data_IF_280256910773
#
_entry.id   IF_280256910773
#
_cell.length_a   1.000
_cell.length_b   1.000
_cell.length_c   1.000
_cell.angle_alpha   90.00
_cell.angle_beta   90.00
_cell.angle_gamma   90.00
#
_symmetry.space_group_name_H-M   'P 1'
#
loop_
_entity.id
_entity.type
_entity.pdbx_description
1 polymer ?
#
# COMPACT_ATOMS: atom_id res chain seq x y z
N UNK A 1 7.19 19.80 -15.70
CA UNK A 1 7.36 17.88 -15.56
C UNK A 1 8.12 17.53 -15.59
N UNK A 2 8.14 16.71 -13.96
CA UNK A 2 9.26 15.65 -13.81
C UNK A 2 8.86 14.56 -13.73
N UNK A 3 9.94 13.79 -14.61
CA UNK A 3 10.60 12.07 -14.50
C UNK A 3 10.99 12.44 -12.87
N UNK A 4 11.06 11.14 -11.77
CA UNK A 4 11.59 10.41 -11.31
C UNK A 4 12.33 8.82 -11.48
N UNK A 5 13.89 9.07 -11.16
CA UNK A 5 14.81 7.70 -11.01
C UNK A 5 15.17 7.61 -10.49
N UNK A 6 15.06 6.63 -9.00
CA UNK A 6 15.88 6.14 -8.46
C UNK A 6 16.14 4.86 -8.20
N UNK A 7 17.33 4.70 -8.67
CA UNK A 7 18.65 3.79 -8.54
C UNK A 7 19.61 3.21 -7.76
N UNK A 8 19.17 1.95 -7.28
CA UNK A 8 19.64 1.23 -5.72
C UNK A 8 20.00 2.28 -5.00
N UNK A 9 18.56 3.08 -4.19
CA UNK A 9 18.90 3.56 -2.97
C UNK A 9 18.72 2.96 -2.28
N UNK A 10 19.56 3.29 -0.91
CA UNK A 10 19.81 2.40 0.06
C UNK A 10 19.87 3.63 1.62
N UNK A 11 19.11 3.57 2.44
CA UNK A 11 19.29 4.19 3.82
C UNK A 11 19.65 3.14 4.54
N UNK A 12 20.81 3.37 5.39
CA UNK A 12 20.89 2.90 6.86
C UNK A 12 21.42 4.42 7.85
N UNK A 13 20.82 3.97 8.96
CA UNK A 13 20.80 4.71 9.91
C UNK A 13 22.17 3.64 10.86
N UNK A 14 22.67 4.74 11.24
CA UNK A 14 24.06 4.17 12.12
C UNK A 14 23.67 3.74 13.16
N UNK A 15 23.93 2.76 13.85
CA UNK A 15 23.52 2.22 15.41
C UNK A 15 23.81 3.28 16.24
N UNK A 16 23.57 3.78 17.35
CA UNK A 16 23.75 4.51 18.92
C UNK A 16 24.63 3.08 19.84
N UNK A 17 25.33 3.85 20.35
CA UNK A 17 26.34 3.14 20.89
C UNK A 17 25.81 2.52 22.31
N UNK A 18 23.94 3.30 23.24
CA UNK A 18 23.35 2.46 23.49
C UNK A 18 22.97 0.99 23.24
N UNK A 19 22.74 0.89 21.70
CA UNK A 19 22.14 -0.11 20.91
C UNK A 19 23.07 -1.17 21.13
N UNK A 20 24.36 -1.14 20.85
CA UNK A 20 25.53 -1.55 20.66
C UNK A 20 25.64 -2.37 22.17
N UNK A 21 25.19 -1.34 23.27
CA UNK A 21 25.62 -2.07 24.60
C UNK A 21 24.59 -3.09 24.99
N UNK A 22 23.46 -2.96 24.32
CA UNK A 22 22.20 -3.87 24.75
C UNK A 22 22.65 -5.26 23.82
N UNK A 23 23.21 -5.08 22.60
CA UNK A 23 22.94 -6.57 22.06
C UNK A 23 24.38 -6.87 22.95
N UNK A 24 25.30 -6.59 23.73
CA UNK A 24 26.40 -7.15 24.17
C UNK A 24 25.77 -7.94 25.72
N UNK A 25 24.53 -7.65 25.99
CA UNK A 25 24.15 -8.00 26.78
C UNK A 25 23.51 -8.54 27.22
N UNK A 26 22.06 -9.04 25.50
CA UNK A 26 21.43 -10.00 25.32
C UNK A 26 22.12 -11.20 24.85
N UNK A 27 23.82 -10.98 24.77
CA UNK A 27 24.36 -12.68 24.56
C UNK A 27 24.46 -13.27 25.84
N UNK A 28 24.35 -12.49 26.63
CA UNK A 28 24.27 -13.53 27.92
C UNK A 28 22.80 -13.82 28.56
N UNK A 29 21.91 -14.72 28.28
CA UNK A 29 20.84 -15.05 28.82
C UNK A 29 20.06 -14.34 29.52
N UNK A 30 18.89 -14.21 28.33
CA UNK A 30 17.37 -14.33 29.12
C UNK A 30 16.94 -14.16 28.14
N UNK A 31 15.67 -14.80 28.14
CA UNK A 31 14.75 -15.53 27.02
C UNK A 31 14.00 -14.59 26.49
N UNK A 32 13.83 -14.84 24.64
CA UNK A 32 13.23 -13.28 24.66
C UNK A 32 11.31 -13.21 24.65
N UNK A 33 10.90 -11.94 25.12
CA UNK A 33 10.69 -11.67 25.27
C UNK A 33 9.52 -11.39 23.67
N UNK A 34 8.34 -11.56 23.07
CA UNK A 34 7.69 -11.67 21.90
C UNK A 34 8.10 -11.03 20.79
N UNK A 35 8.50 -11.88 19.67
CA UNK A 35 9.21 -11.17 18.22
C UNK A 35 8.03 -10.36 17.98
N UNK A 36 8.36 -9.17 18.46
CA UNK A 36 8.03 -7.58 16.87
C UNK A 36 8.08 -8.20 15.92
N UNK A 37 6.98 -8.67 14.85
CA UNK A 37 6.71 -9.33 13.95
C UNK A 37 7.44 -8.84 12.52
N UNK A 38 8.44 -7.21 12.73
CA UNK A 38 9.65 -6.45 11.70
C UNK A 38 10.54 -6.48 12.32
N UNK A 39 11.59 -6.82 11.42
CA UNK A 39 12.72 -7.67 11.62
C UNK A 39 13.54 -6.14 10.89
N UNK A 40 13.37 -5.30 10.91
CA UNK A 40 14.86 -4.27 9.65
C UNK A 40 16.17 -5.42 9.69
N UNK A 41 17.02 -5.50 8.52
CA UNK A 41 18.00 -6.04 8.60
C UNK A 41 19.16 -4.74 9.33
N UNK A 42 20.29 -5.41 9.82
CA UNK A 42 21.00 -5.22 10.55
C UNK A 42 21.85 -5.59 10.21
N UNK A 43 23.24 -4.33 9.81
CA UNK A 43 24.36 -4.87 9.11
C UNK A 43 25.64 -4.26 10.45
N UNK A 44 27.22 -4.10 9.95
CA UNK A 44 27.92 -3.79 10.32
C UNK A 44 28.02 -2.07 10.48
N UNK A 45 27.18 -1.83 9.74
CA UNK A 45 27.34 -0.25 9.47
C UNK A 45 26.10 0.17 10.52
N UNK A 46 25.01 -0.17 10.08
CA UNK A 46 23.70 0.13 11.16
C UNK A 46 22.60 -0.56 10.77
N UNK A 47 21.31 0.18 11.07
CA UNK A 47 19.67 -0.42 10.67
C UNK A 47 19.55 -0.15 9.10
N UNK A 48 19.42 -0.87 8.58
CA UNK A 48 19.21 -0.88 6.77
C UNK A 48 17.27 -0.87 6.77
N UNK A 49 17.02 0.94 7.08
CA UNK A 49 15.45 1.50 6.77
C UNK A 49 15.39 1.16 5.45
N UNK A 50 16.12 1.57 4.35
CA UNK A 50 15.52 1.42 2.97
C UNK A 50 16.52 0.18 1.98
N UNK A 51 16.37 -0.61 1.63
CA UNK A 51 17.50 -1.39 1.12
C UNK A 51 16.91 -1.72 -0.59
N UNK A 52 17.77 -1.20 -1.30
CA UNK A 52 18.17 -1.45 -3.01
C UNK A 52 16.93 -1.15 -3.56
N UNK A 53 16.59 0.33 -3.05
CA UNK A 53 15.19 0.33 -3.79
C UNK A 53 15.38 1.47 -5.17
N UNK A 54 14.46 1.07 -6.12
CA UNK A 54 14.59 0.95 -7.55
C UNK A 54 13.13 1.48 -8.24
N UNK A 55 13.57 2.32 -8.70
CA UNK A 55 11.71 2.91 -9.04
C UNK A 55 11.68 4.18 -10.32
N UNK A 56 11.37 3.50 -11.73
CA UNK A 56 11.16 4.86 -12.49
C UNK A 56 9.65 5.58 -12.39
N UNK A 57 9.55 6.98 -12.35
CA UNK A 57 8.16 7.37 -12.38
C UNK A 57 8.58 8.32 -13.47
N UNK A 58 7.00 8.24 -14.44
CA UNK A 58 6.89 8.65 -15.33
C UNK A 58 6.03 10.29 -14.79
N UNK A 59 6.27 10.95 -15.56
CA UNK A 59 5.49 12.83 -15.83
C UNK A 59 3.97 12.38 -15.43
N UNK A 60 3.91 13.14 -14.61
CA UNK A 60 2.49 12.97 -13.85
C UNK A 60 1.61 11.39 -13.66
N UNK A 61 2.35 11.00 -13.59
CA UNK A 61 2.28 9.69 -12.14
C UNK A 61 2.16 9.65 -11.30
N UNK A 62 0.78 9.07 -10.57
CA UNK A 62 0.45 9.03 -9.06
C UNK A 62 1.21 7.94 -8.23
N UNK A 63 2.12 8.03 -7.94
CA UNK A 63 2.70 6.60 -7.18
C UNK A 63 2.22 6.72 -5.47
N UNK A 64 1.76 4.90 -5.60
CA UNK A 64 2.17 5.14 -3.67
C UNK A 64 2.58 4.36 -3.15
N UNK A 65 3.18 4.55 -1.95
CA UNK A 65 3.68 3.78 -1.84
C UNK A 65 3.22 3.00 -0.74
N UNK A 66 3.09 1.67 0.08
CA UNK A 66 2.15 1.27 1.07
C UNK A 66 3.14 -0.08 1.84
N UNK A 67 3.05 -0.08 2.80
CA UNK A 67 3.06 -1.37 3.72
C UNK A 67 3.01 -1.16 5.39
N UNK A 68 3.50 -2.29 5.94
CA UNK A 68 3.20 -1.74 7.45
C UNK A 68 3.80 -1.03 7.57
N UNK A 69 3.68 -0.67 9.12
CA UNK A 69 4.53 0.34 9.74
C UNK A 69 5.60 0.54 10.28
N UNK A 70 6.40 1.24 9.63
CA UNK A 70 8.05 0.70 9.84
C UNK A 70 9.03 0.27 8.78
N UNK A 71 7.88 0.09 7.48
CA UNK A 71 8.73 -0.27 6.16
C UNK A 71 9.85 -0.11 4.95
N UNK A 72 9.90 1.35 5.92
CA UNK A 72 10.40 2.73 5.01
C UNK A 72 10.53 3.46 4.32
N UNK A 73 8.47 3.43 4.29
CA UNK A 73 7.69 4.78 3.45
C UNK A 73 8.09 6.02 3.58
N UNK A 74 7.78 6.03 4.57
CA UNK A 74 8.22 7.65 4.69
C UNK A 74 9.82 8.08 5.25
N UNK A 75 11.09 7.10 5.22
CA UNK A 75 12.19 7.17 4.94
C UNK A 75 12.63 7.49 3.26
N UNK A 76 12.09 6.69 2.45
CA UNK A 76 11.70 6.76 1.13
C UNK A 76 11.59 8.32 0.32
N UNK A 77 10.09 8.86 1.30
CA UNK A 77 9.60 10.02 0.62
C UNK A 77 10.55 10.83 1.44
N UNK A 78 11.03 10.93 2.63
CA UNK A 78 11.98 12.23 2.94
C UNK A 78 13.49 12.28 1.97
N UNK A 79 13.44 10.90 1.56
CA UNK A 79 14.88 11.05 0.62
C UNK A 79 14.98 11.49 -0.49
N UNK A 80 13.43 11.45 -1.30
CA UNK A 80 13.03 11.83 -2.17
C UNK A 80 12.51 13.91 -1.86
N UNK A 81 12.12 14.15 -1.03
CA UNK A 81 12.41 15.37 -0.30
C UNK A 81 13.56 15.79 -0.44
N UNK A 82 14.52 15.52 -0.16
CA UNK A 82 16.01 15.49 0.51
C UNK A 82 16.16 16.22 1.86
N UNK A 83 14.99 15.86 2.84
CA UNK A 83 14.96 15.91 4.05
C UNK A 83 15.86 14.76 4.56
N UNK A 84 16.19 13.72 3.97
CA UNK A 84 16.89 12.28 4.41
C UNK A 84 18.07 11.86 3.50
N UNK A 85 18.92 11.87 3.75
CA UNK A 85 20.22 11.68 3.11
C UNK A 85 20.24 10.33 2.35
N UNK A 86 20.52 10.65 1.16
CA UNK A 86 20.96 8.81 0.50
C UNK A 86 21.73 8.32 1.08
N UNK A 87 22.19 6.99 1.90
CA UNK A 87 23.63 6.40 2.06
C UNK A 87 24.14 6.06 0.86
N UNK A 88 23.30 5.24 0.04
CA UNK A 88 23.82 5.14 -1.28
C UNK A 88 22.94 4.99 -2.76
N UNK A 89 23.05 4.98 -3.84
CA UNK A 89 22.49 4.77 -5.16
C UNK A 89 22.45 6.69 -5.54
N UNK A 90 21.37 6.12 -6.20
CA UNK A 90 21.21 7.68 -7.44
C UNK A 90 19.71 8.04 -7.26
N UNK A 91 19.61 9.61 -6.95
CA UNK A 91 18.05 9.60 -7.46
C UNK A 91 17.77 10.88 -8.35
N UNK A 92 17.64 10.86 -9.30
CA UNK A 92 17.40 12.14 -10.33
C UNK A 92 15.70 12.76 -10.03
N UNK A 93 16.01 13.39 -10.66
CA UNK A 93 14.56 14.46 -11.18
C UNK A 93 14.99 14.69 -12.64
N UNK A 94 14.18 14.68 -13.50
CA UNK A 94 14.58 14.75 -14.79
C UNK A 94 15.93 13.82 -15.10
N UNK A 95 16.76 14.63 -15.65
CA UNK A 95 17.90 14.19 -15.94
C UNK A 95 19.12 14.87 -15.04
N UNK A 96 18.53 15.44 -13.68
CA UNK A 96 19.49 16.31 -13.21
C UNK A 96 19.60 15.46 -11.11
N UNK A 97 20.88 14.57 -11.53
CA UNK A 97 21.26 13.83 -10.33
C UNK A 97 21.22 15.44 -9.01
N UNK A 98 20.61 14.78 -7.86
CA UNK A 98 20.16 15.26 -6.96
C UNK A 98 20.32 14.91 -5.57
N UNK A 99 20.85 14.27 -5.72
CA UNK A 99 21.35 13.28 -3.86
C UNK A 99 21.56 14.64 -2.96
N UNK A 100 22.56 15.80 -3.42
CA UNK A 100 23.30 16.69 -2.51
C UNK A 100 22.48 18.56 -2.86
N UNK A 101 20.91 18.12 -3.49
CA UNK A 101 20.49 19.30 -3.61
C UNK A 101 19.58 19.75 -2.59
N UNK A 102 19.66 20.67 -1.72
CA UNK A 102 18.71 20.77 -0.85
C UNK A 102 17.52 20.73 -1.26
N UNK A 103 16.70 20.60 -0.14
CA UNK A 103 14.88 20.56 -0.64
C UNK A 103 14.47 21.45 -1.33
N UNK A 104 15.04 22.98 -1.36
CA UNK A 104 14.14 24.35 -1.82
C UNK A 104 14.60 24.15 -2.78
N UNK A 105 15.97 23.63 -3.51
CA UNK A 105 16.42 23.71 -5.17
C UNK A 105 15.54 22.27 -6.00
N UNK A 106 14.72 21.58 -5.22
CA UNK A 106 14.41 20.49 -6.01
C UNK A 106 13.28 20.95 -6.49
N UNK A 107 12.52 21.28 -6.35
CA UNK A 107 10.94 22.37 -7.36
C UNK A 107 10.08 21.29 -6.90
N UNK A 108 9.84 20.73 -5.71
CA UNK A 108 8.85 19.85 -4.65
C UNK A 108 8.23 20.94 -3.79
N UNK A 109 7.04 19.90 -3.64
CA UNK A 109 6.29 20.45 -2.11
C UNK A 109 6.18 19.16 -1.30
N UNK A 110 5.80 19.43 -0.08
CA UNK A 110 5.04 18.24 0.60
C UNK A 110 4.22 18.68 1.42
N UNK A 111 3.42 17.56 1.78
CA UNK A 111 2.10 17.42 2.85
C UNK A 111 2.82 17.09 3.73
N UNK A 112 2.87 17.25 4.81
CA UNK A 112 3.11 16.31 6.19
C UNK A 112 1.73 16.00 6.87
N UNK A 113 1.93 14.83 7.91
CA UNK A 113 1.17 13.84 8.49
C UNK A 113 0.36 15.08 8.95
N UNK A 114 1.09 15.69 10.30
CA UNK A 114 0.63 16.77 10.80
C UNK A 114 0.18 18.11 10.28
N UNK A 115 0.13 17.99 9.13
CA UNK A 115 -0.54 18.93 8.18
C UNK A 115 0.38 20.24 8.56
N UNK A 116 1.49 20.32 9.32
CA UNK A 116 2.45 21.55 9.81
C UNK A 116 2.12 23.14 9.13
N UNK A 117 0.46 23.32 9.64
CA UNK A 117 0.17 24.64 9.39
C UNK A 117 1.10 25.44 10.70
N UNK A 118 1.02 27.10 10.08
CA UNK A 118 1.70 27.92 10.64
C UNK A 118 0.41 28.58 11.71
N UNK A 119 0.12 28.21 13.23
CA UNK A 119 -1.07 28.09 13.88
C UNK A 119 -1.41 29.72 14.45
N UNK A 120 -0.36 31.20 14.35
CA UNK A 120 -0.41 32.47 14.27
C UNK A 120 -0.64 32.77 12.95
N UNK A 121 -0.58 32.59 12.09
CA UNK A 121 -1.07 33.18 10.45
C UNK A 121 -2.65 32.42 10.04
N UNK A 122 -2.99 33.19 9.34
CA UNK A 122 -4.53 32.97 8.94
C UNK A 122 -4.31 31.56 7.64
N UNK A 123 -5.22 31.32 7.46
CA UNK A 123 -5.03 30.16 5.60
C UNK A 123 -4.26 31.43 4.46
N UNK A 124 -5.24 32.24 4.39
CA UNK A 124 -4.13 33.41 3.63
C UNK A 124 -2.57 33.30 3.42
N UNK A 125 -2.38 33.88 5.14
CA UNK A 125 -0.86 33.93 5.16
C UNK A 125 0.07 32.27 4.96
N UNK A 126 -0.83 31.46 5.58
CA UNK A 126 -0.24 30.34 5.29
C UNK A 126 0.22 29.66 3.46
N UNK A 127 -0.51 30.40 2.78
CA UNK A 127 -0.54 29.91 1.47
C UNK A 127 0.64 31.19 1.08
N UNK A 128 0.23 32.28 1.33
CA UNK A 128 1.22 33.24 0.78
C UNK A 128 2.85 32.84 1.34
N UNK A 129 3.01 32.44 2.31
CA UNK A 129 4.41 32.31 2.94
C UNK A 129 5.71 31.33 2.24
N UNK A 130 5.12 30.42 1.25
CA UNK A 130 6.08 29.83 0.46
C UNK A 130 6.50 30.89 -0.62
N UNK A 131 5.36 32.05 -1.24
CA UNK A 131 5.14 32.75 -2.07
C UNK A 131 6.26 33.96 -1.73
N UNK A 132 6.38 34.25 -0.62
CA UNK A 132 7.00 35.53 0.03
C UNK A 132 8.71 35.42 0.06
N UNK A 133 9.18 33.71 0.25
CA UNK A 133 10.02 32.75 0.90
C UNK A 133 10.73 33.33 -1.16
N UNK A 134 10.29 32.86 -1.99
CA UNK A 134 10.84 32.80 -3.10
C UNK A 134 10.24 34.66 -4.33
N UNK A 135 10.10 35.68 -3.14
CA UNK A 135 10.47 37.22 -3.31
C UNK A 135 9.52 37.11 -4.88
N UNK A 136 7.99 36.50 -4.70
CA UNK A 136 6.56 36.50 -5.52
C UNK A 136 6.22 38.21 -5.43
N UNK A 137 5.53 39.08 -6.30
CA UNK A 137 5.40 40.11 -6.38
C UNK A 137 3.64 40.17 -5.94
N UNK A 138 3.66 41.04 -5.19
CA UNK A 138 2.17 40.96 -3.98
C UNK A 138 1.08 40.74 -4.76
N UNK A 139 0.86 40.97 -5.99
CA UNK A 139 -0.21 41.36 -7.27
C UNK A 139 -0.36 39.93 -7.78
N UNK A 140 1.16 39.27 -8.05
CA UNK A 140 0.51 37.89 -8.44
C UNK A 140 0.24 36.79 -7.54
N UNK A 141 1.14 37.06 -5.90
CA UNK A 141 0.93 36.57 -5.09
C UNK A 141 -0.71 36.22 -4.33
N UNK A 142 -1.31 37.17 -4.40
CA UNK A 142 -2.63 37.10 -4.36
C UNK A 142 -3.21 36.47 -5.58
N UNK A 143 -2.91 36.34 -6.95
CA UNK A 143 -4.00 35.74 -7.99
C UNK A 143 -3.82 34.41 -7.46
N UNK A 144 -2.00 33.74 -7.12
CA UNK A 144 -2.12 32.71 -7.14
C UNK A 144 -2.92 32.08 -5.45
N UNK A 145 -2.80 32.76 -4.76
CA UNK A 145 -3.69 32.30 -3.41
C UNK A 145 -5.18 32.17 -3.56
N UNK A 146 -5.62 32.96 -4.30
CA UNK A 146 -6.55 32.91 -4.86
C UNK A 146 -7.18 31.79 -5.64
N UNK A 147 -6.50 31.42 -6.56
CA UNK A 147 -6.86 30.69 -7.60
C UNK A 147 -6.54 29.37 -6.72
N UNK A 148 -5.53 28.87 -5.83
CA UNK A 148 -5.48 27.95 -4.90
C UNK A 148 -6.34 27.61 -4.05
N UNK A 149 -6.72 28.40 -3.67
CA UNK A 149 -8.04 28.39 -2.50
C UNK A 149 -9.53 28.37 -2.83
N UNK A 150 -9.58 28.71 -4.63
CA UNK A 150 -11.02 28.22 -5.78
C UNK A 150 -11.05 26.80 -5.57
N UNK A 151 -9.72 26.04 -6.36
CA UNK A 151 -9.38 24.67 -6.75
C UNK A 151 -9.87 23.70 -5.29
N UNK A 152 -9.95 24.32 -3.97
CA UNK A 152 -9.30 23.34 -3.00
C UNK A 152 -11.08 23.97 -1.93
N UNK A 153 -11.48 24.57 -2.65
CA UNK A 153 -13.00 25.22 -1.90
C UNK A 153 -12.92 25.93 -0.64
N UNK A 154 -11.38 26.73 -0.54
CA UNK A 154 -11.15 26.95 0.84
C UNK A 154 -11.29 28.36 1.18
N UNK A 155 -11.93 29.92 -0.39
CA UNK A 155 -11.87 30.94 -0.04
C UNK A 155 -12.82 31.17 1.00
N UNK A 156 -13.69 30.72 1.25
CA UNK A 156 -14.42 31.46 2.70
C UNK A 156 -13.51 31.76 3.97
N UNK A 157 -12.20 30.85 3.97
CA UNK A 157 -11.91 30.48 5.11
C UNK A 157 -10.46 30.88 5.41
N UNK A 158 -10.08 32.04 4.31
CA UNK A 158 -9.29 32.80 3.98
C UNK A 158 -8.15 33.66 5.18
N UNK A 159 -9.57 33.98 5.91
CA UNK A 159 -9.38 35.10 6.67
C UNK A 159 -9.52 34.53 8.06
N UNK A 160 -9.30 33.29 8.71
CA UNK A 160 -9.03 32.69 9.48
C UNK A 160 -8.11 31.68 10.04
N UNK A 161 -7.94 31.59 11.17
CA UNK A 161 -6.71 30.88 11.74
C UNK A 161 -6.83 29.38 12.12
N UNK A 162 -5.90 28.13 11.69
CA UNK A 162 -5.95 27.35 12.13
C UNK A 162 -6.83 26.24 12.72
N UNK A 163 -6.64 26.85 13.99
CA UNK A 163 -7.67 27.05 14.75
C UNK A 163 -8.66 26.77 14.96
N UNK A 164 -9.47 27.69 14.26
CA UNK A 164 -10.98 27.61 13.52
C UNK A 164 -11.29 26.87 12.50
N UNK A 165 -10.86 25.90 12.24
CA UNK A 165 -10.53 24.94 11.26
C UNK A 165 -11.09 23.80 11.31
N UNK A 166 -12.01 22.99 10.44
CA UNK A 166 -12.33 21.03 10.97
C UNK A 166 -10.76 20.36 10.51
N UNK A 167 -10.45 19.14 10.75
CA UNK A 167 -9.78 18.31 10.15
C UNK A 167 -9.43 18.43 8.71
N UNK A 168 -10.60 18.24 7.96
CA UNK A 168 -10.93 18.41 6.42
C UNK A 168 -10.30 19.64 5.90
N UNK A 169 -10.87 20.96 6.62
CA UNK A 169 -10.10 22.45 6.08
C UNK A 169 -8.68 22.71 6.46
N UNK A 170 -8.21 21.57 7.38
CA UNK A 170 -6.86 22.02 8.18
C UNK A 170 -5.95 21.32 6.56
N UNK A 171 -6.48 20.17 6.29
CA UNK A 171 -6.08 19.33 5.27
C UNK A 171 -5.94 20.14 3.93
N UNK A 172 -6.98 20.58 3.54
CA UNK A 172 -7.20 21.53 2.31
C UNK A 172 -6.17 22.39 2.26
N UNK A 173 -6.16 23.17 3.86
CA UNK A 173 -5.23 24.33 3.66
C UNK A 173 -3.67 24.07 3.69
N UNK A 174 -3.03 22.34 4.29
CA UNK A 174 -2.10 22.06 4.24
C UNK A 174 -1.85 21.68 2.49
N UNK A 175 -2.53 21.23 1.73
CA UNK A 175 -2.62 20.56 0.15
C UNK A 175 -2.53 22.11 -0.34
N UNK A 176 -3.05 23.59 -0.21
CA UNK A 176 -3.30 24.78 -0.85
C UNK A 176 -1.78 25.33 -0.43
N UNK A 177 -1.22 25.08 0.51
CA UNK A 177 0.25 26.08 1.03
C UNK A 177 1.14 24.87 0.07
N UNK A 178 1.20 23.72 -0.02
CA UNK A 178 1.83 22.69 -1.28
C UNK A 178 1.80 23.63 -2.63
N UNK A 179 0.68 23.40 -3.02
CA UNK A 179 0.69 23.59 -4.33
C UNK A 179 0.09 24.81 -4.99
N UNK A 180 0.40 25.71 -4.39
CA UNK A 180 0.14 27.51 -4.07
C UNK A 180 1.51 27.88 -5.55
N UNK A 181 2.21 26.92 -5.26
CA UNK A 181 3.91 27.24 -6.12
C UNK A 181 3.94 26.46 -7.04
N UNK A 182 3.03 25.59 -7.56
CA UNK A 182 2.52 24.85 -8.91
C UNK A 182 4.30 24.69 -9.25
N UNK A 183 4.29 23.40 -8.04
CA UNK A 183 5.16 22.30 -7.73
C UNK A 183 5.07 21.35 -8.99
N UNK A 184 6.68 20.90 -9.39
CA UNK A 184 6.82 19.70 -10.13
C UNK A 184 6.72 18.76 -9.67
N UNK A 185 6.66 18.27 -8.75
CA UNK A 185 6.78 17.14 -7.96
C UNK A 185 5.92 16.84 -6.21
N UNK A 186 4.89 16.46 -6.20
CA UNK A 186 3.69 16.71 -5.13
C UNK A 186 4.35 15.16 -4.24
N UNK A 187 4.88 15.61 -3.08
CA UNK A 187 4.64 14.45 -2.07
C UNK A 187 4.30 14.98 -1.05
N UNK A 188 3.50 13.73 -0.57
CA UNK A 188 2.50 13.39 1.16
C UNK A 188 2.79 12.04 0.97
N UNK A 189 3.09 12.79 2.87
CA UNK A 189 2.84 11.80 3.92
C UNK A 189 2.02 11.15 4.66
N UNK A 190 1.60 10.33 4.77
CA UNK A 190 0.11 9.85 5.44
C UNK A 190 -0.77 11.09 5.59
N UNK A 191 -1.40 11.69 4.53
CA UNK A 191 -2.37 12.93 4.72
C UNK A 191 -3.65 12.95 4.93
N UNK A 192 -4.47 11.51 5.14
CA UNK A 192 -6.00 11.21 5.65
C UNK A 192 -5.18 10.68 6.93
N UNK A 193 -4.08 10.18 7.56
CA UNK A 193 -4.37 9.21 8.72
C UNK A 193 -5.02 9.77 10.18
N UNK A 194 -5.16 11.16 9.86
CA UNK A 194 -5.45 11.77 10.98
C UNK A 194 -7.53 12.39 10.72
N UNK A 195 -7.87 11.81 10.17
CA UNK A 195 -9.05 12.39 9.56
C UNK A 195 -10.31 10.51 9.95
N UNK A 196 -11.67 11.07 10.43
CA UNK A 196 -12.73 10.11 10.36
C UNK A 196 -13.22 9.38 8.67
N UNK A 197 -13.45 8.34 9.26
CA UNK A 197 -13.56 7.59 7.69
C UNK A 197 -14.58 8.39 7.12
N UNK A 198 -15.68 9.23 7.41
CA UNK A 198 -16.70 9.52 6.83
C UNK A 198 -15.66 10.91 5.75
N UNK A 199 -14.84 11.70 6.54
CA UNK A 199 -14.12 12.75 6.22
C UNK A 199 -12.82 12.21 5.40
N UNK A 200 -12.74 11.12 5.53
CA UNK A 200 -11.20 10.46 4.58
C UNK A 200 -12.18 10.06 3.17
N UNK A 201 -12.87 9.69 3.35
CA UNK A 201 -13.76 9.18 1.97
C UNK A 201 -13.85 10.78 1.21
N UNK A 202 -14.39 11.50 1.52
CA UNK A 202 -14.58 12.87 1.14
C UNK A 202 -13.16 13.24 0.31
N UNK A 203 -12.16 13.24 1.16
CA UNK A 203 -10.39 14.35 1.29
C UNK A 203 -10.30 13.38 -0.40
N UNK A 204 -10.25 11.63 -0.05
CA UNK A 204 -9.94 10.83 -1.29
C UNK A 204 -10.29 11.23 -2.77
N UNK A 205 -11.41 11.71 -2.78
CA UNK A 205 -12.23 11.99 -3.90
C UNK A 205 -12.18 13.21 -4.46
N UNK A 206 -11.75 14.05 -3.41
CA UNK A 206 -10.91 15.12 -3.35
C UNK A 206 -9.53 15.33 -4.13
N UNK A 207 -8.46 14.92 -3.93
CA UNK A 207 -7.37 14.05 -3.89
C UNK A 207 -7.60 13.66 -5.34
N UNK A 208 -8.33 13.08 -6.48
CA UNK A 208 -8.28 12.08 -7.73
C UNK A 208 -8.49 13.75 -8.26
N UNK A 209 -9.51 14.86 -7.74
CA UNK A 209 -10.36 15.77 -8.51
C UNK A 209 -8.76 16.88 -8.44
N UNK A 210 -8.16 16.52 -7.28
CA UNK A 210 -7.13 17.73 -7.82
C UNK A 210 -6.11 17.33 -8.75
N UNK A 211 -5.53 16.12 -8.62
CA UNK A 211 -4.79 15.18 -9.67
C UNK A 211 -5.25 15.86 -11.09
N UNK A 212 -6.38 15.77 -11.28
CA UNK A 212 -6.74 15.67 -12.75
C UNK A 212 -6.63 17.68 -12.96
N UNK A 213 -6.43 18.71 -12.12
CA UNK A 213 -6.16 19.70 -12.47
C UNK A 213 -4.84 20.50 -12.26
N UNK A 214 -4.00 19.42 -11.34
CA UNK A 214 -2.80 20.36 -11.17
C UNK A 214 -1.68 18.94 -12.68
N UNK A 215 -0.60 19.53 -13.31
CA UNK A 215 0.25 19.22 -14.12
C UNK A 215 1.72 18.78 -12.85
N UNK A 216 1.48 18.00 -11.75
CA UNK A 216 2.44 17.32 -11.30
C UNK A 216 2.67 16.15 -10.95
N UNK A 217 4.06 15.62 -10.87
CA UNK A 217 3.65 14.07 -10.36
C UNK A 217 3.63 13.78 -8.81
N UNK A 218 3.25 13.00 -8.57
CA UNK A 218 2.45 12.20 -6.96
C UNK A 218 3.25 11.24 -6.79
N UNK A 219 3.74 11.27 -5.51
CA UNK A 219 4.13 10.26 -4.57
C UNK A 219 3.12 10.47 -2.68
N UNK A 220 3.06 9.64 -2.57
CA UNK A 220 1.67 9.26 -1.50
C UNK A 220 2.03 8.43 -1.15
N UNK A 221 2.52 8.24 0.65
CA UNK A 221 2.95 7.78 1.42
C UNK A 221 1.37 7.35 2.16
N UNK A 222 0.94 6.24 2.72
CA UNK A 222 0.15 5.39 3.35
C UNK A 222 0.31 3.92 3.85
N UNK A 223 -0.70 3.97 4.67
CA UNK A 223 -0.78 2.42 5.58
C UNK A 223 -2.52 2.07 5.19
N UNK A 224 -3.27 2.43 4.11
CA UNK A 224 -4.63 2.61 3.87
C UNK A 224 -4.62 2.07 2.17
N UNK A 225 -4.91 0.39 2.21
CA UNK A 225 -5.05 0.26 1.23
C UNK A 225 -6.03 0.53 0.13
N UNK A 226 -6.86 0.91 0.92
CA UNK A 226 -8.57 1.68 -0.25
C UNK A 226 -7.82 2.72 -0.83
N UNK A 227 -6.95 3.30 0.09
CA UNK A 227 -6.15 5.17 -0.60
C UNK A 227 -4.92 4.40 -1.44
N UNK A 228 -4.60 3.40 -1.42
CA UNK A 228 -3.35 3.03 -2.42
C UNK A 228 -4.21 2.56 -3.68
N UNK A 229 -5.01 1.89 -3.85
CA UNK A 229 -6.05 1.10 -4.53
C UNK A 229 -6.90 1.74 -5.60
N UNK A 230 -7.24 3.43 -5.07
CA UNK A 230 -8.05 4.20 -5.59
C UNK A 230 -7.32 5.62 -6.31
N UNK A 231 -6.37 5.60 -5.20
CA UNK A 231 -5.19 7.14 -5.62
C UNK A 231 -4.29 6.79 -6.65
N UNK A 232 -3.29 5.57 -6.90
CA UNK A 232 -2.48 5.16 -7.38
C UNK A 232 -2.80 4.83 -8.51
N UNK A 233 -1.94 5.59 -10.15
CA UNK A 233 -1.76 4.55 -11.29
C UNK A 233 -1.07 3.37 -11.00
N UNK A 234 0.42 3.53 -10.20
CA UNK A 234 0.65 2.39 -9.66
C UNK A 234 1.30 2.63 -8.29
N UNK A 235 1.21 1.32 -7.61
CA UNK A 235 1.30 1.04 -6.17
C UNK A 235 2.68 0.43 -6.01
N UNK A 236 3.70 0.48 -5.38
CA UNK A 236 4.73 0.39 -4.44
C UNK A 236 4.66 -0.29 -3.27
N UNK A 237 4.79 -1.86 -2.99
CA UNK A 237 4.37 -2.49 -1.50
C UNK A 237 5.75 -3.13 -1.20
N UNK A 238 6.00 -2.53 0.48
CA UNK A 238 7.08 -2.32 0.88
C UNK A 238 7.27 -3.25 2.02
N UNK A 239 7.57 -4.24 2.81
CA UNK A 239 8.03 -4.63 3.85
C UNK A 239 9.71 -4.83 4.27
N UNK A 240 9.79 -4.66 5.27
CA UNK A 240 10.96 -4.59 5.98
C UNK A 240 12.52 -3.61 5.16
N UNK A 241 12.18 -2.82 4.63
CA UNK A 241 13.28 -2.08 3.83
C UNK A 241 12.91 -2.52 2.08
N UNK A 242 12.67 -3.20 1.72
CA UNK A 242 12.39 -3.80 0.31
C UNK A 242 11.47 -3.78 0.22
N UNK A 243 11.47 -3.44 -1.16
CA UNK A 243 10.05 -3.73 -2.67
C UNK A 243 9.50 -4.98 -2.81
N UNK A 244 8.73 -4.82 -2.66
CA UNK A 244 8.00 -6.45 -2.76
C UNK A 244 7.38 -6.37 -3.40
N UNK A 245 6.61 -5.47 -4.61
CA UNK A 245 5.90 -5.89 -5.74
C UNK A 245 5.86 -4.33 -6.26
N UNK A 246 5.97 -3.92 -8.02
CA UNK A 246 5.38 -3.04 -8.02
C UNK A 246 4.24 -3.08 -9.58
N UNK A 247 3.26 -1.92 -9.42
CA UNK A 247 2.72 -2.38 -10.23
C UNK A 247 1.15 -1.87 -10.07
N UNK A 248 0.52 -1.95 -11.20
CA UNK A 248 -1.10 -1.00 -11.13
C UNK A 248 -1.83 -1.63 -9.94
N UNK A 249 -2.78 -0.86 -9.58
CA UNK A 249 -4.23 -1.34 -8.85
C UNK A 249 -4.49 -2.74 -8.89
N UNK A 250 -4.74 -3.25 -10.07
CA UNK A 250 -5.29 -4.15 -10.15
C UNK A 250 -4.63 -5.31 -10.98
N UNK A 251 -3.17 -5.36 -11.14
CA UNK A 251 -2.10 -6.22 -11.20
C UNK A 251 -1.57 -6.53 -9.49
N UNK A 252 -0.96 -5.59 -8.67
CA UNK A 252 -1.03 -6.31 -7.05
C UNK A 252 -2.41 -6.95 -6.45
N UNK A 253 -3.21 -6.70 -6.74
CA UNK A 253 -4.74 -7.34 -6.70
C UNK A 253 -4.88 -8.73 -7.03
N UNK A 254 -4.61 -8.78 -8.25
CA UNK A 254 -4.88 -10.09 -9.46
C UNK A 254 -4.06 -10.79 -9.51
N UNK A 255 -2.41 -10.65 -8.98
CA UNK A 255 -1.35 -11.08 -9.24
C UNK A 255 -0.21 -10.97 -8.43
N UNK A 256 -0.55 -10.89 -7.11
CA UNK A 256 0.35 -11.15 -5.86
C UNK A 256 1.90 -11.81 -6.50
N UNK A 257 2.54 -11.48 -6.03
CA UNK A 257 4.12 -12.22 -6.62
C UNK A 257 4.72 -13.22 -5.32
N UNK A 258 3.90 -12.68 -4.31
CA UNK A 258 4.49 -13.76 -3.20
C UNK A 258 3.01 -13.96 -2.01
N UNK A 259 3.11 -14.14 -0.93
CA UNK A 259 2.53 -14.98 -0.02
C UNK A 259 2.30 -13.34 1.04
N UNK A 260 3.22 -12.67 1.38
CA UNK A 260 3.03 -11.44 1.44
C UNK A 260 2.03 -10.15 1.01
N UNK A 261 2.32 -9.99 -0.44
CA UNK A 261 1.65 -9.39 -0.95
C UNK A 261 0.14 -9.52 -0.92
N UNK A 262 -0.01 -11.27 -1.49
CA UNK A 262 -1.43 -11.93 -1.29
C UNK A 262 -1.99 -11.37 0.36
N UNK A 263 -1.78 -11.94 1.25
CA UNK A 263 -2.28 -11.12 2.73
C UNK A 263 -2.41 -9.77 3.01
N UNK A 264 -1.17 -9.04 2.33
CA UNK A 264 -1.38 -7.86 2.70
C UNK A 264 -2.56 -6.77 1.74
N UNK A 265 -2.59 -6.95 0.37
CA UNK A 265 -3.60 -6.39 -0.82
C UNK A 265 -5.04 -7.06 -0.58
N UNK A 266 -6.10 -6.41 -0.23
CA UNK A 266 -7.13 -6.91 -0.61
C UNK A 266 -7.90 -7.07 1.35
N UNK A 267 -8.83 -6.41 1.55
CA UNK A 267 -9.91 -6.99 2.91
C UNK A 267 -11.31 -7.02 2.69
N UNK A 268 -11.68 -8.06 3.13
CA UNK A 268 -10.53 -8.93 4.26
C UNK A 268 -9.48 -9.70 3.11
N UNK A 269 -8.22 -10.09 4.18
CA UNK A 269 -7.08 -10.63 3.58
C UNK A 269 -7.47 -11.83 2.64
N UNK A 270 -6.56 -12.34 1.60
CA UNK A 270 -6.80 -13.89 1.24
C UNK A 270 -6.45 -14.78 2.17
N UNK A 271 -7.24 -15.78 2.21
CA UNK A 271 -7.76 -17.34 2.66
C UNK A 271 -6.26 -17.97 2.55
N UNK A 272 -5.47 -18.32 3.12
CA UNK A 272 -4.29 -19.25 3.08
C UNK A 272 -4.44 -20.91 3.35
N UNK A 273 -4.75 -22.08 2.39
CA UNK A 273 -4.56 -23.00 2.74
C UNK A 273 -3.41 -23.81 1.97
N UNK A 274 -2.40 -24.81 3.32
CA UNK A 274 -1.96 -25.78 3.03
C UNK A 274 -2.41 -26.95 1.98
N UNK A 275 -1.99 -27.28 0.95
CA UNK A 275 -2.36 -28.13 -0.58
C UNK A 275 -1.20 -28.74 -0.76
N UNK A 276 -1.04 -29.13 -2.11
CA UNK A 276 -0.98 -29.74 -3.24
C UNK A 276 -1.20 -29.46 -4.85
N UNK A 277 -0.10 -28.77 -5.50
CA UNK A 277 -0.35 -28.79 -6.69
C UNK A 277 -0.13 -30.25 -7.09
N UNK A 278 -0.90 -31.04 -8.36
CA UNK A 278 -1.30 -31.82 -8.58
C UNK A 278 -1.46 -32.21 -10.25
N UNK A 279 -1.02 -32.74 -11.17
CA UNK A 279 -1.68 -33.24 -12.19
C UNK A 279 -2.65 -34.40 -12.26
N UNK A 280 -4.03 -33.68 -13.02
CA UNK A 280 -5.53 -34.37 -12.96
C UNK A 280 -5.65 -34.33 -14.65
N UNK A 281 -5.72 -35.60 -15.32
CA UNK A 281 -5.37 -35.77 -16.85
C UNK A 281 -4.87 -34.91 -17.69
N UNK A 282 -3.59 -34.64 -17.32
CA UNK A 282 -2.39 -33.92 -17.77
C UNK A 282 -2.87 -31.99 -17.40
N UNK A 283 -3.82 -31.65 -16.51
CA UNK A 283 -3.71 -30.51 -16.38
C UNK A 283 -3.82 -30.04 -14.66
N UNK A 284 -2.94 -28.82 -14.36
CA UNK A 284 -2.72 -28.46 -13.25
C UNK A 284 -4.17 -28.65 -12.56
N UNK A 285 -3.94 -29.31 -11.17
CA UNK A 285 -4.89 -28.89 -10.02
C UNK A 285 -4.54 -28.79 -8.87
N UNK A 286 -5.39 -28.01 -8.12
CA UNK A 286 -4.69 -28.11 -6.75
C UNK A 286 -5.41 -29.15 -5.94
N UNK A 287 -4.98 -29.55 -4.61
CA UNK A 287 -5.41 -30.58 -3.59
C UNK A 287 -5.63 -29.51 -2.52
N UNK A 288 -6.85 -29.56 -1.48
CA UNK A 288 -7.07 -28.95 -0.27
C UNK A 288 -7.56 -29.93 0.49
N UNK A 289 -7.34 -30.71 1.58
CA UNK A 289 -8.30 -31.66 2.38
C UNK A 289 -8.40 -33.06 0.96
N UNK A 290 -9.29 -33.04 0.66
CA UNK A 290 -10.34 -33.86 -0.13
C UNK A 290 -10.92 -33.29 -1.56
N UNK A 291 -10.38 -31.93 -1.38
CA UNK A 291 -10.99 -31.30 -2.62
C UNK A 291 -9.89 -30.91 -3.87
N UNK A 292 -10.31 -31.31 -4.90
CA UNK A 292 -9.18 -31.47 -6.05
C UNK A 292 -10.15 -30.59 -6.91
N UNK A 293 -9.72 -29.21 -7.54
CA UNK A 293 -10.19 -27.94 -8.20
C UNK A 293 -8.87 -27.88 -9.34
N UNK A 294 -9.49 -28.20 -10.47
CA UNK A 294 -8.65 -28.03 -11.88
C UNK A 294 -8.57 -26.54 -12.09
N UNK A 295 -7.35 -26.13 -12.48
CA UNK A 295 -7.06 -24.44 -12.57
C UNK A 295 -7.50 -24.09 -14.27
N UNK A 296 -7.81 -23.28 -13.86
CA UNK A 296 -8.44 -22.28 -15.30
C UNK A 296 -7.25 -22.70 -16.55
N UNK A 297 -7.32 -22.95 -17.95
CA UNK A 297 -6.44 -22.27 -18.98
C UNK A 297 -5.45 -21.20 -18.44
N UNK A 298 -6.05 -20.28 -18.10
CA UNK A 298 -4.59 -19.21 -18.15
C UNK A 298 -3.79 -19.85 -16.94
N UNK A 299 -4.32 -20.16 -15.87
CA UNK A 299 -3.84 -20.98 -14.64
C UNK A 299 -2.70 -21.72 -15.34
N UNK A 300 -3.06 -22.66 -16.53
CA UNK A 300 -2.10 -23.87 -16.89
C UNK A 300 -1.23 -23.24 -17.53
N UNK A 301 -1.61 -21.83 -18.56
CA UNK A 301 -0.30 -21.09 -18.89
C UNK A 301 0.75 -20.87 -18.50
N UNK A 302 -0.03 -19.69 -17.13
CA UNK A 302 1.07 -19.18 -16.19
C UNK A 302 1.71 -19.93 -15.17
N UNK A 303 1.37 -21.48 -14.83
CA UNK A 303 2.47 -22.21 -14.20
C UNK A 303 3.15 -23.14 -15.10
N UNK A 304 2.93 -23.16 -16.26
CA UNK A 304 3.90 -23.64 -17.26
C UNK A 304 4.89 -22.83 -17.14
N UNK A 305 4.89 -22.06 -17.31
CA UNK A 305 5.45 -20.44 -17.92
C UNK A 305 6.71 -20.52 -16.88
N UNK A 306 6.43 -20.54 -15.39
CA UNK A 306 6.95 -20.43 -14.31
C UNK A 306 7.46 -21.65 -13.89
N UNK A 307 7.68 -22.63 -14.93
CA UNK A 307 8.18 -24.15 -15.16
C UNK A 307 7.34 -25.14 -13.49
N UNK A 308 6.47 -24.79 -12.94
CA UNK A 308 5.30 -25.46 -11.90
C UNK A 308 5.59 -26.83 -12.13
N UNK A 309 6.12 -27.74 -11.08
CA UNK A 309 5.36 -28.78 -10.92
C UNK A 309 5.06 -29.60 -9.98
N UNK A 310 4.71 -31.11 -9.79
CA UNK A 310 4.18 -31.61 -9.08
C UNK A 310 4.52 -31.51 -7.36
N UNK A 311 4.09 -30.50 -6.27
CA UNK A 311 4.52 -30.23 -4.96
C UNK A 311 3.58 -29.46 -3.91
N UNK A 312 4.16 -29.77 -2.53
CA UNK A 312 3.09 -29.26 -1.57
C UNK A 312 3.51 -27.03 -2.26
N UNK A 313 2.21 -26.73 -1.78
CA UNK A 313 1.90 -25.38 -1.96
C UNK A 313 1.07 -24.61 -1.01
N UNK A 314 1.63 -24.12 -0.62
CA UNK A 314 0.16 -22.53 -0.15
C UNK A 314 -0.52 -21.99 -1.35
N UNK A 315 -1.85 -22.50 -0.83
CA UNK A 315 -3.22 -22.04 -1.90
C UNK A 315 -3.85 -21.11 -1.62
N UNK A 316 -4.07 -20.30 -2.21
CA UNK A 316 -4.61 -18.58 -1.66
C UNK A 316 -5.58 -18.50 -2.86
N UNK A 317 -7.05 -18.21 -1.76
CA UNK A 317 -8.05 -17.67 -2.58
C UNK A 317 -8.54 -16.65 -1.80
N UNK A 318 -9.06 -15.61 -2.36
CA UNK A 318 -10.05 -14.20 -1.69
C UNK A 318 -10.79 -14.52 -1.55
N UNK A 319 -11.19 -14.18 -0.21
CA UNK A 319 -13.13 -13.85 0.41
C UNK A 319 -14.08 -14.27 -0.79
N UNK A 320 -13.80 -12.92 -1.80
CA UNK A 320 -15.28 -12.66 -2.72
C UNK A 320 -15.20 -13.45 -3.55
N UNK A 321 -13.99 -14.73 -4.06
CA UNK A 321 -13.88 -15.60 -5.02
C UNK A 321 -13.81 -17.20 -4.38
N UNK A 322 -14.46 -17.39 -3.39
CA UNK A 322 -15.31 -18.38 -2.50
C UNK A 322 -16.73 -18.22 -2.79
N UNK A 323 -17.62 -19.54 -3.44
CA UNK A 323 -18.82 -20.01 -3.57
C UNK A 323 -18.88 -21.05 -2.51
N UNK A 324 -20.30 -21.27 -2.14
CA UNK A 324 -21.11 -22.00 -1.59
C UNK A 324 -21.89 -22.78 -2.73
N UNK A 325 -21.65 -22.74 -4.08
CA UNK A 325 -22.26 -23.54 -4.81
C UNK A 325 -21.83 -25.19 -5.27
N UNK A 326 -22.09 -25.87 -5.13
CA UNK A 326 -22.14 -27.11 -5.35
C UNK A 326 -21.44 -27.47 -6.37
N UNK A 327 -20.26 -28.39 -6.19
CA UNK A 327 -19.38 -28.53 -7.16
C UNK A 327 -18.63 -29.99 -6.63
N UNK A 328 -19.05 -31.22 -7.65
CA UNK A 328 -18.41 -32.17 -7.39
C UNK A 328 -16.88 -32.56 -7.23
N UNK A 329 -17.06 -33.51 -6.10
CA UNK A 329 -15.59 -33.71 -6.13
C UNK A 329 -14.74 -32.15 -5.65
N UNK A 330 -14.94 -30.85 -5.80
CA UNK A 330 -13.94 -29.54 -5.41
C UNK A 330 -14.61 -28.63 -4.16
N UNK A 331 -14.91 -29.50 -3.34
CA UNK A 331 -15.77 -28.77 -1.91
C UNK A 331 -15.13 -29.09 -0.73
N UNK A 332 -14.78 -28.25 -0.28
CA UNK A 332 -14.38 -28.09 1.37
C UNK A 332 -15.19 -28.16 2.04
N UNK A 333 -15.10 -28.13 3.12
CA UNK A 333 -15.98 -28.98 4.57
C UNK A 333 -15.55 -27.67 5.53
N UNK A 334 -16.32 -26.68 5.92
CA UNK A 334 -15.61 -25.86 7.23
C UNK A 334 -16.75 -25.16 8.36
N UNK A 335 -16.60 -25.74 8.93
CA UNK A 335 -17.69 -24.49 10.75
C UNK A 335 -17.85 -23.29 10.70
N UNK A 336 -18.85 -22.76 10.84
CA UNK A 336 -18.88 -21.59 11.21
C UNK A 336 -18.86 -20.99 12.29
N UNK A 337 -17.85 -20.20 12.39
CA UNK A 337 -17.73 -19.98 14.06
C UNK A 337 -18.04 -18.42 14.54
N UNK A 338 -18.55 -18.07 13.30
CA UNK A 338 -18.44 -16.32 13.43
C UNK A 338 -19.45 -15.87 12.10
N UNK A 339 -20.52 -15.25 12.21
CA UNK A 339 -21.43 -14.82 10.94
C UNK A 339 -21.40 -12.91 10.88
N UNK A 340 -20.56 -12.62 10.17
CA UNK A 340 -21.13 -11.09 10.21
C UNK A 340 -21.55 -9.92 9.41
N UNK A 341 -23.00 -9.76 9.94
CA UNK A 341 -23.80 -9.18 8.92
C UNK A 341 -23.39 -7.62 8.65
N UNK A 342 -22.73 -7.39 6.98
CA UNK A 342 -22.28 -6.21 6.89
C UNK A 342 -23.17 -5.85 5.85
N UNK A 343 -24.52 -5.60 6.21
CA UNK A 343 -25.47 -4.77 4.94
C UNK A 343 -25.66 -5.60 3.36
N UNK A 344 -24.89 -5.71 2.95
CA UNK A 344 -25.08 -6.34 1.51
C UNK A 344 -24.49 -7.73 1.24
N UNK A 345 -23.84 -8.08 2.29
CA UNK A 345 -23.22 -9.62 2.41
C UNK A 345 -22.43 -9.92 3.56
N UNK A 346 -22.94 -10.99 3.87
CA UNK A 346 -22.78 -11.79 5.74
C UNK A 346 -20.75 -12.36 5.45
N UNK A 347 -19.85 -11.75 5.95
CA UNK A 347 -18.60 -12.67 6.35
C UNK A 347 -18.85 -13.63 7.03
N UNK A 348 -18.69 -14.53 6.67
CA UNK A 348 -18.49 -16.44 7.61
C UNK A 348 -17.24 -16.72 7.81
N UNK A 349 -17.10 -16.15 8.87
CA UNK A 349 -15.72 -17.02 9.54
C UNK A 349 -15.89 -18.33 9.85
N UNK A 350 -14.91 -18.83 9.30
CA UNK A 350 -14.95 -20.38 9.14
C UNK A 350 -14.00 -21.21 9.46
N UNK A 351 -13.75 -22.27 10.26
CA UNK A 351 -12.70 -23.00 10.41
C UNK A 351 -12.79 -24.01 9.18
N UNK A 352 -11.99 -23.84 8.41
CA UNK A 352 -11.39 -25.51 7.52
C UNK A 352 -10.38 -25.68 7.41
N UNK A 353 -10.67 -27.37 7.11
CA UNK A 353 -8.44 -27.80 7.21
C UNK A 353 -7.61 -27.63 8.10
N UNK A 354 -8.30 -27.15 9.58
CA UNK A 354 -7.19 -26.43 10.50
C UNK A 354 -6.83 -24.92 10.52
N UNK A 355 -7.59 -24.18 9.52
CA UNK A 355 -7.01 -23.24 9.01
C UNK A 355 -8.39 -22.35 9.24
N UNK A 356 -8.31 -20.82 9.85
CA UNK A 356 -9.47 -19.84 9.61
C UNK A 356 -9.77 -19.14 8.34
N UNK A 357 -10.45 -19.00 7.86
CA UNK A 357 -11.06 -18.45 6.55
C UNK A 357 -12.05 -17.67 6.33
N UNK A 358 -12.44 -16.64 5.48
CA UNK A 358 -13.47 -15.67 5.48
C UNK A 358 -13.74 -16.05 4.00
N UNK A 359 -15.11 -16.30 4.38
CA UNK A 359 -16.07 -16.43 2.98
C UNK A 359 -17.11 -15.41 3.01
N UNK A 360 -17.30 -14.26 1.91
CA UNK A 360 -18.17 -13.56 1.91
C UNK A 360 -19.15 -14.03 0.48
N UNK A 361 -20.50 -13.67 1.70
CA UNK A 361 -21.83 -14.49 1.08
C UNK A 361 -22.67 -13.12 1.04
N UNK A 362 -22.81 -13.34 -0.25
CA UNK A 362 -23.92 -11.69 -0.84
C UNK A 362 -25.39 -11.75 0.03
N UNK A 363 -26.03 -11.38 0.51
CA UNK A 363 -27.01 -11.35 0.97
C UNK A 363 -28.53 -11.21 -0.08
N UNK A 364 -28.11 -10.96 -1.28
CA UNK A 364 -28.99 -10.67 -2.27
C UNK A 364 -29.13 -12.31 -2.92
N UNK A 365 -30.83 -12.91 -2.88
CA UNK A 365 -30.79 -14.19 -3.37
C UNK A 365 -29.83 -15.57 -2.44
N UNK A 366 -29.48 -14.86 -1.23
CA UNK A 366 -28.96 -16.03 -0.86
C UNK A 366 -30.17 -15.83 1.20
N UNK A 367 -30.43 -17.30 1.05
CA UNK A 367 -30.64 -17.71 2.21
C UNK A 367 -29.78 -17.54 3.64
N UNK A 368 -29.57 -16.72 4.70
CA UNK A 368 -28.59 -16.48 5.48
C UNK A 368 -28.80 -17.01 7.14
N UNK A 369 -30.39 -17.13 7.04
CA UNK A 369 -30.59 -17.51 8.69
C UNK A 369 -30.04 -18.80 9.17
N UNK A 370 -29.73 -19.68 8.24
CA UNK A 370 -28.84 -20.97 8.64
C UNK A 370 -27.38 -21.04 8.59
N UNK A 371 -26.48 -19.83 8.60
CA UNK A 371 -25.42 -19.37 8.44
C UNK A 371 -24.65 -19.18 9.53
N UNK A 372 -25.55 -19.28 10.59
CA UNK A 372 -25.00 -18.78 12.22
C UNK A 372 -23.34 -19.73 13.17
N UNK A 373 -23.06 -20.11 13.91
CA UNK A 373 -22.43 -19.91 14.62
C UNK A 373 -22.31 -21.19 14.72
N UNK A 374 -21.67 -22.28 14.44
CA UNK A 374 -22.01 -23.83 14.55
C UNK A 374 -22.29 -24.88 13.24
N UNK A 375 -22.86 -23.53 12.15
CA UNK A 375 -23.32 -24.32 11.03
C UNK A 375 -22.24 -24.58 10.32
N UNK A 376 -22.37 -25.88 9.99
CA UNK A 376 -21.59 -26.40 8.50
C UNK A 376 -21.99 -25.96 7.41
N UNK A 377 -20.96 -25.68 6.65
CA UNK A 377 -21.00 -24.94 5.06
C UNK A 377 -19.98 -25.60 4.52
N UNK A 378 -20.18 -26.09 2.83
CA UNK A 378 -19.46 -26.59 2.10
C UNK A 378 -19.32 -25.43 0.68
N UNK A 379 -18.04 -24.93 0.46
CA UNK A 379 -17.51 -24.51 -0.36
C UNK A 379 -16.17 -24.28 -1.73
N UNK A 380 -16.50 -24.03 -2.36
CA UNK A 380 -15.00 -23.94 -3.23
C UNK A 380 -14.71 -22.92 -3.81
N UNK A 381 -13.58 -22.72 -4.37
CA UNK A 381 -12.51 -21.64 -5.02
C UNK A 381 -12.86 -21.58 -6.45
N UNK A 382 -12.96 -20.40 -7.04
CA UNK A 382 -13.24 -19.75 -8.30
C UNK A 382 -12.06 -20.79 -9.51
N UNK A 383 -12.04 -21.63 -10.18
CA UNK A 383 -10.43 -21.96 -10.87
C UNK A 383 -9.73 -20.95 -11.27
N UNK A 384 -10.16 -19.91 -11.69
CA UNK A 384 -9.14 -18.63 -12.40
C UNK A 384 -8.84 -17.80 -10.63
N UNK A 385 -9.12 -17.56 -9.76
CA UNK A 385 -9.12 -16.89 -8.66
C UNK A 385 -7.76 -17.43 -7.65
N UNK A 386 -7.80 -18.91 -8.25
CA UNK A 386 -6.91 -19.58 -6.88
C UNK A 386 -5.21 -19.11 -7.44
N UNK A 387 -4.56 -19.04 -6.49
CA UNK A 387 -3.34 -18.87 -6.48
C UNK A 387 -2.26 -19.91 -5.56
N UNK A 388 -1.18 -20.05 -5.93
CA UNK A 388 -0.46 -21.01 -5.69
C UNK A 388 1.44 -20.40 -5.40
N UNK A 389 1.65 -20.68 -4.11
CA UNK A 389 2.66 -19.82 -3.73
C UNK A 389 3.93 -21.38 -3.06
N UNK A 390 5.15 -21.64 -3.13
CA UNK A 390 6.05 -22.19 -3.17
C UNK A 390 5.69 -22.08 -1.28
N UNK A 391 6.05 -22.80 -0.70
CA UNK A 391 6.03 -22.72 1.12
C UNK A 391 7.27 -22.64 1.82
N UNK A 392 8.25 -22.65 0.97
CA UNK A 392 9.69 -22.35 1.64
C UNK A 392 10.10 -21.17 0.75
N UNK A 393 9.68 -20.31 0.13
CA UNK A 393 10.59 -19.23 -0.38
C UNK A 393 8.82 -17.64 -0.43
N UNK A 394 7.95 -18.66 -0.45
CA UNK A 394 6.95 -17.60 -0.24
C UNK A 394 6.22 -17.11 -1.38
N UNK A 395 7.14 -17.15 -2.72
CA UNK A 395 7.14 -17.02 -3.91
C UNK A 395 5.52 -17.68 -4.89
N UNK A 396 5.03 -16.66 -5.88
CA UNK A 396 4.09 -17.12 -6.44
C UNK A 396 4.71 -17.91 -7.71
N UNK A 397 3.96 -19.19 -7.72
CA UNK A 397 4.61 -20.18 -8.72
C UNK A 397 4.38 -20.05 -10.46
N UNK A 398 3.44 -18.61 -10.37
CA UNK A 398 2.97 -18.42 -11.96
C UNK A 398 3.40 -17.38 -12.20
N UNK A 399 4.71 -17.61 -13.39
CA UNK A 399 4.71 -16.51 -14.24
C UNK A 399 3.65 -15.47 -14.88
N UNK A 400 3.65 -13.94 -14.94
CA UNK A 400 2.80 -13.58 -15.59
C UNK A 400 3.58 -12.45 -16.29
N UNK A 401 3.22 -12.11 -17.06
CA UNK A 401 4.15 -11.51 -18.21
C UNK A 401 3.46 -9.92 -17.64
N UNK A 402 4.90 -8.90 -17.85
CA UNK A 402 4.29 -7.28 -17.13
C UNK A 402 4.31 -7.12 -15.42
N UNK A 403 4.57 -8.39 -14.89
CA UNK A 403 4.45 -8.06 -13.40
C UNK A 403 5.81 -8.19 -12.86
N UNK A 404 6.07 -7.19 -11.81
CA UNK A 404 7.67 -6.53 -11.83
C UNK A 404 7.47 -7.00 -10.17
N UNK A 405 8.63 -7.88 -9.93
CA UNK A 405 9.25 -8.57 -8.15
C UNK A 405 10.15 -7.54 -7.74
#
# INVERSE_FOLDING_TARGET
>A
MATLSLRHVQKIYPMRDEDKAKKKRKKKGEEPAEKKSYTLKITSEGVVAVDDFNLEVKDREFIVLVGPSGCGKSTTLRMIAGLEEITRGEFYIDDRLVNDVPPKDRDIAMVFQNYALYPHMTVRQNLEFPLELRKVPKDEMNRMVEEAAEILGITPYLDRKPKALSGGQRQRVAIGRAIVRDPKVLLMDEPLSNLDAKLRNQMRAEIIKLRQKLDATFIYVTHDQTEAMTLGDRIVIMKDGEVQQIGTPQQVFNHPVNVFVAGFIGMPQMNMFDGELIKKDGKFAVRVGKAEIVLSEDKQKNLAAGNAHEQRVIVGARPEHISLEEKEGAMLEGTVDVSEMMGSSVHLHITAEGRDCIVIVPTLNTETDDLGGGAKVRFTFAPNAIHVFDPETEKNLEKIPGVIE
#
